data_IF_184310526751
#
_entry.id   IF_184310526751
#
_cell.length_a   1.000
_cell.length_b   1.000
_cell.length_c   1.000
_cell.angle_alpha   90.00
_cell.angle_beta   90.00
_cell.angle_gamma   90.00
#
_symmetry.space_group_name_H-M   'P 1'
#
loop_
_entity.id
_entity.type
_entity.pdbx_description
1 polymer ?
#
# COMPACT_ATOMS: atom_id res chain seq x y z
N UNK A 1 9.68 27.76 -26.11
CA UNK A 1 9.13 27.99 -27.19
C UNK A 1 7.64 27.34 -27.54
N UNK A 2 6.68 28.61 -27.86
CA UNK A 2 5.77 28.71 -27.59
C UNK A 2 4.41 27.51 -28.18
N UNK A 3 5.63 26.63 -29.27
CA UNK A 3 5.17 25.92 -30.27
C UNK A 3 4.87 24.57 -29.30
N UNK A 4 6.32 24.33 -28.53
CA UNK A 4 6.06 22.98 -27.91
C UNK A 4 5.17 23.43 -26.73
N UNK A 5 5.40 24.30 -25.91
CA UNK A 5 4.18 24.64 -24.94
C UNK A 5 2.48 24.27 -25.55
N UNK A 6 2.50 24.56 -26.74
CA UNK A 6 1.06 24.24 -26.77
C UNK A 6 0.58 22.71 -27.33
N UNK A 7 1.96 22.05 -27.72
CA UNK A 7 1.90 20.62 -27.70
C UNK A 7 1.97 19.63 -26.39
N UNK A 8 2.42 20.36 -25.69
CA UNK A 8 2.39 19.98 -24.28
C UNK A 8 1.37 19.86 -23.80
N UNK A 9 0.42 21.18 -23.92
CA UNK A 9 -0.94 21.44 -23.70
C UNK A 9 -2.09 20.08 -24.13
N UNK A 10 -1.39 19.92 -25.24
CA UNK A 10 -2.79 19.37 -26.35
C UNK A 10 -2.42 17.68 -26.08
N UNK A 11 -1.25 17.32 -25.38
CA UNK A 11 -0.50 16.07 -24.59
C UNK A 11 -1.65 15.83 -23.00
N UNK A 12 -1.64 16.46 -22.26
CA UNK A 12 -2.36 16.99 -21.02
C UNK A 12 -3.57 17.17 -21.11
N UNK A 13 -4.75 17.25 -22.29
CA UNK A 13 -5.56 17.35 -22.70
C UNK A 13 -6.19 16.06 -23.40
N UNK A 14 -4.92 14.86 -23.87
CA UNK A 14 -4.97 13.84 -24.39
C UNK A 14 -5.28 13.95 -25.94
N UNK A 15 -5.64 15.09 -26.25
CA UNK A 15 -5.51 15.48 -27.92
C UNK A 15 -4.60 14.76 -28.58
N UNK A 16 -3.14 14.34 -27.97
CA UNK A 16 -2.09 14.11 -28.86
C UNK A 16 -1.51 12.93 -28.15
N UNK A 17 -1.24 11.94 -28.43
CA UNK A 17 -0.44 10.90 -27.85
C UNK A 17 1.17 11.29 -27.64
N UNK A 18 1.60 10.46 -26.39
CA UNK A 18 2.86 11.08 -25.90
C UNK A 18 4.01 10.51 -27.31
N UNK A 19 3.70 9.95 -28.52
CA UNK A 19 4.66 9.39 -29.43
C UNK A 19 4.99 10.71 -30.77
N UNK A 20 3.95 11.29 -30.57
CA UNK A 20 3.25 12.08 -31.79
C UNK A 20 4.09 13.62 -31.08
N UNK A 21 3.69 13.92 -29.70
CA UNK A 21 4.33 14.90 -28.45
C UNK A 21 5.98 15.33 -29.19
N UNK A 22 6.44 13.89 -28.70
CA UNK A 22 7.70 13.66 -28.49
C UNK A 22 8.67 13.51 -29.93
N UNK A 23 8.18 13.29 -31.13
CA UNK A 23 8.35 13.72 -32.30
C UNK A 23 8.26 15.13 -32.92
N UNK A 24 7.05 15.71 -32.77
CA UNK A 24 6.52 17.20 -32.76
C UNK A 24 7.87 18.17 -31.81
N UNK A 25 8.43 17.87 -30.82
CA UNK A 25 8.69 18.67 -29.87
C UNK A 25 10.78 18.43 -30.34
N UNK A 26 10.57 17.45 -30.76
CA UNK A 26 12.20 17.53 -31.45
C UNK A 26 12.29 17.57 -32.65
N UNK A 27 11.48 18.01 -33.38
CA UNK A 27 11.51 18.13 -34.66
C UNK A 27 11.59 20.19 -34.10
N UNK A 28 10.79 20.35 -33.47
CA UNK A 28 10.77 22.16 -33.12
C UNK A 28 11.97 22.00 -32.42
N UNK A 29 13.43 21.07 -32.52
CA UNK A 29 14.47 21.64 -31.51
C UNK A 29 14.69 21.09 -30.09
N UNK A 30 13.84 20.25 -30.24
CA UNK A 30 14.61 19.60 -28.47
C UNK A 30 15.16 18.83 -28.32
N UNK A 31 16.31 18.41 -27.11
CA UNK A 31 16.77 17.19 -26.93
C UNK A 31 15.60 16.32 -26.38
N UNK A 32 16.19 15.14 -26.95
CA UNK A 32 15.36 13.48 -26.48
C UNK A 32 15.29 13.32 -24.95
N UNK A 33 15.86 14.03 -24.09
CA UNK A 33 16.07 14.17 -22.73
C UNK A 33 14.40 15.22 -22.43
N UNK A 34 14.88 16.66 -22.95
CA UNK A 34 13.94 17.79 -22.88
C UNK A 34 12.54 17.46 -22.92
N UNK A 35 12.44 16.23 -24.18
CA UNK A 35 11.21 16.42 -24.83
C UNK A 35 10.84 15.30 -23.52
N UNK A 36 11.29 14.37 -23.15
CA UNK A 36 10.67 13.21 -22.36
C UNK A 36 10.18 13.56 -20.68
N UNK A 37 10.93 14.46 -20.27
CA UNK A 37 11.00 15.36 -19.06
C UNK A 37 9.49 16.31 -19.44
N UNK A 38 9.15 16.92 -20.29
CA UNK A 38 8.35 17.75 -20.53
C UNK A 38 6.72 16.63 -21.22
N UNK A 39 7.28 15.58 -21.79
CA UNK A 39 5.91 14.50 -21.81
C UNK A 39 5.73 14.07 -20.04
N UNK A 40 6.30 13.56 -19.62
CA UNK A 40 6.03 13.16 -18.27
C UNK A 40 5.83 13.69 -17.57
N UNK A 41 5.87 15.35 -17.62
CA UNK A 41 5.20 16.63 -17.05
C UNK A 41 3.80 16.57 -16.94
N UNK A 42 3.64 16.59 -18.70
CA UNK A 42 2.40 17.10 -19.23
C UNK A 42 1.23 15.84 -18.64
N UNK A 43 2.18 14.35 -18.56
CA UNK A 43 1.41 13.23 -18.62
C UNK A 43 0.69 13.01 -17.02
N UNK A 44 1.59 13.57 -15.90
CA UNK A 44 1.58 13.35 -14.12
C UNK A 44 0.77 14.87 -14.06
N UNK A 45 0.46 15.57 -14.80
CA UNK A 45 0.18 17.21 -14.25
C UNK A 45 -2.03 16.87 -14.28
N UNK A 46 -2.53 15.34 -14.76
CA UNK A 46 -3.74 15.10 -14.22
C UNK A 46 -4.07 13.54 -14.27
N UNK A 47 -3.59 13.51 -12.76
CA UNK A 47 -4.21 11.68 -12.69
C UNK A 47 -5.24 11.96 -12.72
N UNK A 48 -5.68 10.49 -13.32
CA UNK A 48 -7.23 10.08 -13.67
C UNK A 48 -7.62 9.23 -12.68
N UNK A 49 -8.86 9.96 -11.84
CA UNK A 49 -9.22 8.23 -10.87
C UNK A 49 -9.65 7.00 -11.23
N UNK A 50 -9.32 6.36 -10.73
CA UNK A 50 -9.76 5.02 -11.52
C UNK A 50 -9.23 4.57 -12.34
N UNK A 51 -9.50 3.60 -13.29
CA UNK A 51 -9.19 2.54 -14.22
C UNK A 51 -8.44 1.18 -13.38
N UNK A 52 -7.72 0.54 -14.69
CA UNK A 52 -7.25 -0.73 -14.38
C UNK A 52 -5.72 -0.24 -13.86
N UNK A 53 -5.24 -0.54 -13.11
CA UNK A 53 -3.74 -0.93 -13.06
C UNK A 53 -3.16 -2.29 -13.04
N UNK A 54 -2.52 -2.73 -14.05
CA UNK A 54 -1.67 -4.46 -14.29
C UNK A 54 -0.28 -4.55 -13.82
N UNK A 55 0.04 -5.02 -12.59
CA UNK A 55 1.35 -5.39 -12.10
C UNK A 55 1.69 -6.59 -12.52
N UNK A 56 2.85 -6.54 -12.92
CA UNK A 56 3.88 -7.94 -12.78
C UNK A 56 4.62 -8.10 -12.09
N UNK A 57 4.50 -9.11 -11.12
CA UNK A 57 5.06 -9.85 -9.89
C UNK A 57 5.51 -10.90 -10.74
N UNK A 58 6.87 -11.29 -9.98
CA UNK A 58 7.93 -12.56 -10.13
C UNK A 58 7.33 -13.47 -8.96
N UNK A 59 8.31 -14.78 -8.61
CA UNK A 59 7.66 -16.00 -7.44
C UNK A 59 6.64 -16.12 -7.37
N UNK A 60 5.40 -16.08 -8.18
CA UNK A 60 4.24 -16.91 -7.79
C UNK A 60 4.52 -18.28 -7.92
N UNK A 61 3.76 -19.12 -6.78
CA UNK A 61 3.77 -20.55 -6.62
C UNK A 61 2.48 -21.16 -6.90
N UNK A 62 2.22 -22.03 -7.43
CA UNK A 62 1.08 -23.13 -6.89
C UNK A 62 0.65 -23.51 -5.32
N UNK A 63 1.29 -22.83 -4.77
CA UNK A 63 0.98 -23.69 -3.31
C UNK A 63 0.47 -22.58 -2.42
N UNK A 64 0.82 -21.06 -3.34
CA UNK A 64 0.39 -19.69 -2.38
C UNK A 64 -1.32 -19.59 -2.27
N UNK A 65 -1.12 -19.12 -1.09
CA UNK A 65 -2.76 -18.66 -0.51
C UNK A 65 -2.95 -17.48 -0.37
N UNK A 66 -4.02 -17.12 0.18
CA UNK A 66 -4.32 -15.30 0.63
C UNK A 66 -4.58 -15.29 2.30
N UNK A 67 -3.77 -16.54 2.85
CA UNK A 67 -3.42 -16.59 4.04
C UNK A 67 -2.08 -15.45 4.37
N UNK A 68 -1.73 -14.38 5.02
CA UNK A 68 -0.85 -13.70 5.22
C UNK A 68 -0.13 -14.37 5.96
N UNK A 69 -0.30 -15.22 6.82
CA UNK A 69 0.59 -16.04 7.72
C UNK A 69 1.90 -17.08 7.13
N UNK A 70 1.46 -17.21 5.80
CA UNK A 70 1.98 -18.33 5.11
C UNK A 70 2.87 -17.32 3.86
N UNK A 71 2.85 -15.78 3.81
CA UNK A 71 3.63 -15.47 2.69
C UNK A 71 5.19 -15.51 2.68
N UNK A 72 5.49 -16.05 1.76
CA UNK A 72 6.84 -16.81 1.20
C UNK A 72 7.42 -16.07 0.64
N UNK A 73 6.53 -15.27 -0.27
CA UNK A 73 7.10 -15.07 -1.29
C UNK A 73 6.99 -13.30 -1.95
N UNK A 74 7.35 -12.85 -2.55
CA UNK A 74 7.00 -11.60 -3.22
C UNK A 74 5.50 -10.91 -3.69
N UNK A 75 5.10 -12.09 -4.67
CA UNK A 75 3.57 -12.05 -4.96
C UNK A 75 2.91 -12.19 -3.98
N UNK A 76 2.73 -13.50 -2.69
CA UNK A 76 2.08 -13.33 -1.76
C UNK A 76 2.07 -11.90 -0.96
N UNK A 77 2.95 -11.70 -0.86
CA UNK A 77 3.55 -10.31 -0.18
C UNK A 77 2.89 -9.24 -0.67
N UNK A 78 3.50 -8.79 -1.80
CA UNK A 78 2.63 -7.61 -2.14
C UNK A 78 1.43 -7.81 -2.43
N UNK A 79 0.51 -9.09 -2.76
CA UNK A 79 -0.75 -8.93 -2.70
C UNK A 79 -1.43 -8.95 -1.30
N UNK A 80 -0.76 -9.57 -0.32
CA UNK A 80 -1.54 -8.81 1.30
C UNK A 80 -1.23 -7.80 1.28
N UNK A 81 -0.24 -6.35 0.96
CA UNK A 81 -0.29 -5.21 1.22
C UNK A 81 -1.41 -4.63 0.08
N UNK A 82 -2.23 -5.43 -0.67
CA UNK A 82 -2.89 -4.44 -1.70
C UNK A 82 -4.63 -5.05 -1.06
N UNK A 83 -4.35 -5.79 -0.25
CA UNK A 83 -5.91 -6.02 0.07
C UNK A 83 -6.55 -5.80 1.36
N UNK A 84 -4.94 -6.29 2.86
CA UNK A 84 -5.02 -5.78 3.74
C UNK A 84 -4.15 -4.76 4.37
N UNK A 85 -4.40 -4.29 5.58
CA UNK A 85 -3.59 -3.40 6.31
C UNK A 85 -3.27 -3.70 7.58
N UNK A 86 -2.28 -3.31 8.14
CA UNK A 86 -1.32 -3.29 9.76
C UNK A 86 -1.84 -2.11 10.52
N UNK A 87 -1.73 -2.76 12.02
CA UNK A 87 -2.26 -1.97 13.02
C UNK A 87 -0.96 -0.52 12.77
N UNK A 88 0.06 -0.39 12.67
CA UNK A 88 1.56 0.14 12.43
C UNK A 88 1.80 0.08 11.21
N UNK A 89 2.54 1.16 10.64
CA UNK A 89 3.38 0.91 9.08
C UNK A 89 5.00 1.62 9.42
N UNK A 90 5.47 1.10 8.54
CA UNK A 90 7.04 2.13 8.07
C UNK A 90 7.09 2.90 7.65
N UNK A 91 6.98 4.21 7.72
CA UNK A 91 6.70 5.60 6.45
C UNK A 91 8.43 5.47 6.20
N UNK A 92 7.87 6.38 4.86
CA UNK A 92 9.20 6.12 3.85
C UNK A 92 10.02 7.09 4.43
N UNK A 93 10.38 7.71 5.41
CA UNK A 93 11.64 8.06 6.51
C UNK A 93 11.83 7.01 7.82
N UNK A 94 11.50 6.06 8.10
CA UNK A 94 11.77 4.63 8.85
C UNK A 94 11.53 4.89 9.87
N UNK A 95 10.23 5.99 10.11
CA UNK A 95 9.41 5.98 11.39
C UNK A 95 8.35 4.93 10.97
N UNK A 96 7.99 4.54 12.51
CA UNK A 96 6.97 4.00 12.65
C UNK A 96 5.03 5.05 12.42
N UNK A 97 4.31 4.66 11.78
CA UNK A 97 3.37 5.53 11.96
C UNK A 97 2.02 4.60 12.12
N UNK A 98 1.11 5.18 12.43
CA UNK A 98 -0.33 4.59 12.69
C UNK A 98 -0.85 3.96 11.37
N UNK A 99 -1.68 2.95 11.14
CA UNK A 99 -2.55 2.47 10.34
C UNK A 99 -3.82 2.45 10.11
N UNK A 100 -3.91 1.35 11.08
CA UNK A 100 -5.26 0.68 11.38
C UNK A 100 -5.49 0.99 12.60
N UNK A 101 -4.07 1.29 13.55
CA UNK A 101 -4.23 2.13 14.73
C UNK A 101 -4.16 3.54 14.37
N UNK A 102 -5.24 4.73 14.58
CA UNK A 102 -4.86 5.66 14.74
C UNK A 102 -3.64 5.92 15.79
N UNK A 103 -3.76 5.75 16.76
CA UNK A 103 -2.47 6.07 17.61
C UNK A 103 -2.14 4.63 18.61
N UNK A 104 -0.85 4.75 18.97
CA UNK A 104 -0.32 3.59 19.90
C UNK A 104 0.50 4.21 21.04
N UNK A 105 0.96 3.86 22.06
CA UNK A 105 1.51 4.12 23.07
C UNK A 105 1.83 2.81 23.93
N UNK A 106 3.08 3.11 24.64
CA UNK A 106 3.46 2.68 26.11
C UNK A 106 4.38 3.29 26.76
N UNK A 107 3.84 3.12 28.40
CA UNK A 107 4.71 3.83 29.13
C UNK A 107 6.13 3.28 29.91
N UNK A 108 6.00 2.08 29.94
CA UNK A 108 6.70 1.03 30.50
C UNK A 108 7.78 0.35 29.05
N UNK A 109 7.03 0.10 27.80
CA UNK A 109 7.98 0.04 27.02
C UNK A 109 7.85 -1.96 26.50
N UNK A 110 6.76 -2.12 27.54
CA UNK A 110 6.61 -3.69 27.57
C UNK A 110 4.46 -4.35 27.29
N UNK A 111 4.27 -2.81 27.83
CA UNK A 111 2.79 -2.64 27.59
C UNK A 111 2.51 -1.84 26.57
N UNK A 112 1.63 -2.18 25.69
CA UNK A 112 1.61 -1.67 24.28
C UNK A 112 0.01 -1.29 24.23
N UNK A 113 -0.22 -0.23 24.26
CA UNK A 113 -1.71 0.32 23.98
C UNK A 113 -1.94 0.65 22.19
N UNK A 114 -2.79 0.07 21.72
CA UNK A 114 -3.66 0.46 20.29
C UNK A 114 -5.19 1.30 20.20
N UNK A 115 -5.17 2.14 19.66
CA UNK A 115 -6.36 2.67 19.59
C UNK A 115 -6.46 2.28 18.62
N UNK A 116 -7.40 2.10 17.77
CA UNK A 116 -8.18 1.61 16.58
C UNK A 116 -8.66 2.66 15.82
N UNK A 117 -8.72 2.81 14.37
CA UNK A 117 -9.54 3.90 13.51
C UNK A 117 -10.94 3.00 13.62
N UNK A 118 -11.91 4.19 13.93
CA UNK A 118 -13.07 4.30 13.99
C UNK A 118 -14.02 4.01 12.23
N UNK A 119 -15.06 3.22 11.88
CA UNK A 119 -15.29 3.35 10.98
C UNK A 119 -14.63 2.40 9.64
N UNK A 120 -13.45 1.69 10.33
CA UNK A 120 -13.07 0.53 9.27
C UNK A 120 -13.39 -0.58 8.98
N UNK A 121 -13.73 -0.53 7.82
CA UNK A 121 -14.86 -1.66 7.32
C UNK A 121 -13.37 -2.62 6.73
N UNK A 122 -14.38 -4.10 6.75
CA UNK A 122 -13.86 -5.14 6.05
C UNK A 122 -14.33 -4.52 4.48
N UNK A 123 -14.12 -5.43 3.29
CA UNK A 123 -14.40 -6.08 2.06
C UNK A 123 -15.75 -6.39 2.22
N UNK A 124 -16.35 -7.63 2.92
CA UNK A 124 -17.25 -7.75 3.25
C UNK A 124 -18.82 -6.68 3.49
N UNK A 125 -18.37 -5.59 4.13
CA UNK A 125 -18.85 -4.34 5.13
C UNK A 125 -18.62 -5.03 6.40
N UNK A 126 -18.55 -5.60 7.11
CA UNK A 126 -17.88 -5.89 8.62
C UNK A 126 -17.25 -4.65 9.09
N UNK A 127 -17.81 -3.96 10.08
CA UNK A 127 -16.97 -2.98 10.68
C UNK A 127 -15.80 -3.81 11.85
N UNK A 128 -14.22 -3.47 11.45
CA UNK A 128 -13.20 -3.51 11.86
C UNK A 128 -13.37 -3.51 13.95
N UNK A 129 -12.90 -4.39 14.86
CA UNK A 129 -12.95 -4.03 16.01
C UNK A 129 -11.69 -4.67 16.73
N UNK A 130 -12.13 -4.28 18.31
CA UNK A 130 -10.70 -4.83 18.80
C UNK A 130 -10.81 -6.89 18.89
N UNK A 131 -11.76 -6.97 18.68
CA UNK A 131 -12.16 -8.84 19.04
C UNK A 131 -11.12 -9.45 17.06
N UNK A 132 -11.54 -8.24 15.93
CA UNK A 132 -10.89 -8.97 15.04
C UNK A 132 -9.30 -8.67 14.81
N UNK A 133 -9.12 -7.71 15.62
CA UNK A 133 -6.97 -8.01 16.41
C UNK A 133 -6.74 -9.01 17.11
N UNK A 134 -7.60 -9.31 18.23
CA UNK A 134 -7.46 -10.35 18.85
C UNK A 134 -7.56 -11.56 17.85
N UNK A 135 -8.60 -11.88 17.10
CA UNK A 135 -9.00 -13.50 16.18
C UNK A 135 -7.30 -13.26 14.93
N UNK A 136 -7.19 -11.86 15.00
CA UNK A 136 -5.93 -12.12 13.77
C UNK A 136 -4.48 -12.38 14.52
N UNK A 137 -4.46 -12.08 15.84
CA UNK A 137 -3.09 -12.86 16.58
C UNK A 137 -3.79 -13.82 17.09
N UNK A 138 -4.10 -14.35 17.49
CA UNK A 138 -4.84 -15.85 17.61
C UNK A 138 -4.43 -16.44 16.43
N UNK A 139 -4.37 -16.44 15.54
CA UNK A 139 -4.79 -16.74 13.81
C UNK A 139 -3.17 -17.27 14.34
N UNK A 140 -2.15 -16.50 14.05
CA UNK A 140 -0.76 -16.70 14.23
C UNK A 140 -0.08 -17.35 15.07
N UNK A 141 -1.06 -17.15 16.74
CA UNK A 141 -0.21 -17.88 17.67
C UNK A 141 -0.54 -19.17 18.12
N UNK A 142 -1.58 -19.58 17.12
CA UNK A 142 -2.26 -21.08 17.35
C UNK A 142 -1.05 -22.31 17.61
N UNK A 143 -1.29 -22.99 17.99
CA UNK A 143 -0.45 -24.30 18.65
C UNK A 143 0.06 -25.05 16.85
N UNK A 144 -1.28 -25.15 15.88
CA UNK A 144 -0.88 -25.63 14.51
C UNK A 144 -0.60 -24.81 13.54
N UNK A 145 -0.57 -23.26 13.76
CA UNK A 145 -0.17 -22.15 13.05
C UNK A 145 1.09 -22.74 12.36
N UNK A 146 0.70 -22.25 10.91
CA UNK A 146 2.06 -22.79 10.45
C UNK A 146 2.93 -21.18 9.63
N UNK A 147 1.96 -20.20 10.28
CA UNK A 147 2.36 -18.50 10.42
C UNK A 147 3.95 -18.61 10.24
N UNK A 148 5.02 -17.86 9.49
CA UNK A 148 5.39 -17.43 9.72
C UNK A 148 6.34 -16.58 11.18
N UNK A 149 5.02 -15.60 11.42
CA UNK A 149 5.09 -14.95 12.15
C UNK A 149 5.00 -15.19 13.64
N UNK A 150 4.75 -16.78 13.90
CA UNK A 150 4.83 -17.47 15.22
C UNK A 150 6.20 -16.84 15.88
N UNK A 151 6.88 -17.27 15.31
CA UNK A 151 8.44 -17.22 15.85
C UNK A 151 8.72 -15.58 16.78
N UNK A 152 8.52 -14.64 15.96
CA UNK A 152 8.29 -13.71 16.67
C UNK A 152 7.26 -12.68 17.25
N UNK A 153 6.11 -13.43 17.69
CA UNK A 153 5.22 -13.58 18.26
C UNK A 153 5.18 -14.22 19.72
N UNK A 154 6.13 -15.18 20.20
CA UNK A 154 6.58 -15.76 20.85
C UNK A 154 6.73 -14.67 22.52
N UNK A 155 7.20 -13.16 22.28
CA UNK A 155 7.24 -12.30 23.16
C UNK A 155 5.78 -11.47 23.32
N UNK A 156 5.05 -11.96 23.07
CA UNK A 156 3.82 -11.79 23.59
C UNK A 156 2.59 -12.25 24.35
N UNK A 157 2.72 -11.58 25.58
CA UNK A 157 2.32 -12.45 26.61
C UNK A 157 0.52 -12.69 26.78
N UNK A 158 0.34 -11.44 26.27
CA UNK A 158 -1.44 -11.56 26.64
C UNK A 158 -1.74 -10.42 25.27
N UNK A 159 -2.86 -10.30 24.84
CA UNK A 159 -3.83 -9.33 23.90
C UNK A 159 -5.10 -8.92 25.08
N UNK A 160 -5.87 -8.26 24.87
CA UNK A 160 -6.72 -7.86 25.36
C UNK A 160 -7.76 -7.02 24.70
N UNK A 161 -8.83 -7.00 24.71
CA UNK A 161 -9.30 -6.07 24.25
C UNK A 161 -9.84 -4.39 25.50
N UNK A 162 -10.33 -4.11 25.06
CA UNK A 162 -10.51 -2.84 26.07
C UNK A 162 -11.58 -1.82 25.50
N UNK A 163 -12.53 -2.31 25.37
CA UNK A 163 -13.53 -1.98 24.32
C UNK A 163 -13.52 -2.01 22.75
N UNK A 164 -14.92 -1.61 22.18
CA UNK A 164 -14.63 -2.06 20.63
C UNK A 164 -13.43 -1.69 19.94
N UNK A 165 -12.70 -0.28 20.05
CA UNK A 165 -11.55 0.65 19.39
C UNK A 165 -10.34 0.38 20.17
N UNK A 166 -10.29 -0.15 21.21
CA UNK A 166 -8.88 -0.40 21.93
C UNK A 166 -8.33 -1.98 22.29
N UNK A 167 -7.01 -2.29 21.89
CA UNK A 167 -6.07 -3.26 22.29
C UNK A 167 -5.09 -3.29 23.24
#
# INVERSE_FOLDING_TARGET
>A
NKFVKQQQAMLTQGLIDRRKFMTTAIAAGLTVPAALSLASQAIAATPKSGGLFRMGIAHGSTTDTLDSGTSENHFTLINGYTFGNHLTEVGNDGQLIGELAESYESDDGQTWVFNLRQGVEFHNGKTMTSEDVLASYAHHMDENSTSAAKGLLTAVKSLKADGKNRV
#
